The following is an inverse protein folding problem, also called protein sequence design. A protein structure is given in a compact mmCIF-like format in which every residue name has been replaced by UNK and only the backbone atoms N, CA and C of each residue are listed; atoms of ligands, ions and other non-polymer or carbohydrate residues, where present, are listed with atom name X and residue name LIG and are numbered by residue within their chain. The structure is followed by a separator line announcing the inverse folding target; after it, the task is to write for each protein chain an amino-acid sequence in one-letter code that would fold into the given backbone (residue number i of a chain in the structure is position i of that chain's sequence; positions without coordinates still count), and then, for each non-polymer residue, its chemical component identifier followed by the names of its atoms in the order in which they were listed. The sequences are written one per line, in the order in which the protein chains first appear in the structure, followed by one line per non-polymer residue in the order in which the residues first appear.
data_IF_496947817772
#
_entry.id   IF_496947817772
#
_cell.length_a   1.000
_cell.length_b   1.000
_cell.length_c   1.000
_cell.angle_alpha   90.00
_cell.angle_beta   90.00
_cell.angle_gamma   90.00
#
_symmetry.space_group_name_H-M   'P 1'
#
loop_
_entity.id
_entity.type
_entity.pdbx_description
1 polymer ?
#
# COMPACT_ATOMS: atom_id res chain seq x y z
N UNK A 1 3.22 20.05 -39.74
CA UNK A 1 2.54 18.85 -38.56
C UNK A 1 3.30 19.34 -37.57
N UNK A 2 2.77 20.01 -35.93
CA UNK A 2 3.25 20.41 -35.01
C UNK A 2 4.20 19.17 -33.78
N UNK A 3 5.20 18.95 -33.84
CA UNK A 3 5.50 17.54 -32.76
C UNK A 3 5.19 18.69 -31.51
N UNK A 4 4.63 17.85 -30.53
CA UNK A 4 4.52 18.62 -29.01
C UNK A 4 5.57 17.64 -28.42
N UNK A 5 6.68 18.12 -27.83
CA UNK A 5 7.53 17.14 -26.84
C UNK A 5 6.98 18.14 -25.14
N UNK A 6 6.60 16.45 -24.55
CA UNK A 6 6.02 16.83 -23.20
C UNK A 6 7.52 16.39 -22.64
N UNK A 7 8.34 17.51 -22.07
CA UNK A 7 8.82 17.35 -20.78
C UNK A 7 8.84 17.49 -19.53
N UNK A 8 8.70 16.75 -18.63
CA UNK A 8 7.54 17.02 -17.05
C UNK A 8 9.36 16.57 -16.26
N UNK A 9 9.83 17.61 -15.84
CA UNK A 9 10.70 17.54 -14.85
C UNK A 9 9.86 18.32 -13.57
N UNK A 10 9.48 16.52 -12.49
CA UNK A 10 8.73 17.10 -11.69
C UNK A 10 10.04 17.26 -10.80
N UNK A 11 10.38 19.17 -10.39
CA UNK A 11 11.46 18.97 -9.05
C UNK A 11 10.40 19.24 -7.71
N UNK A 12 9.53 17.73 -7.38
CA UNK A 12 9.30 17.54 -5.58
C UNK A 12 10.23 18.17 -5.06
N UNK A 13 9.18 19.67 -4.72
CA UNK A 13 9.76 19.89 -3.49
C UNK A 13 8.69 19.38 -2.81
N UNK A 14 9.08 18.36 -1.68
CA UNK A 14 8.03 17.26 -0.79
C UNK A 14 8.17 18.58 0.25
N UNK A 15 6.76 18.87 0.55
CA UNK A 15 6.61 19.30 1.65
C UNK A 15 6.14 18.32 2.35
N UNK A 16 6.47 18.49 3.68
CA UNK A 16 6.24 17.23 4.73
C UNK A 16 5.29 17.76 5.64
N UNK A 17 4.16 17.04 5.74
CA UNK A 17 3.12 17.38 6.85
C UNK A 17 2.93 16.71 7.81
N UNK A 18 2.61 16.93 8.77
CA UNK A 18 2.43 15.91 10.49
C UNK A 18 1.11 16.07 10.77
N UNK A 19 0.46 15.23 11.48
CA UNK A 19 -0.95 15.36 11.94
C UNK A 19 -0.70 15.60 13.86
N UNK A 20 -1.39 16.13 13.99
CA UNK A 20 -1.59 16.58 15.68
C UNK A 20 -2.84 16.56 16.32
N UNK A 21 -3.14 16.05 17.13
CA UNK A 21 -4.56 15.72 18.23
C UNK A 21 -3.77 16.73 19.44
N UNK A 22 -4.71 17.84 19.10
CA UNK A 22 -4.44 18.67 20.27
C UNK A 22 -5.66 18.57 21.18
N UNK A 23 -5.66 18.88 22.24
CA UNK A 23 -7.19 18.71 23.53
C UNK A 23 -7.07 20.15 23.67
N UNK A 24 -7.66 21.19 23.07
CA UNK A 24 -7.93 22.29 23.43
C UNK A 24 -9.31 22.33 23.39
N UNK A 25 -10.19 22.88 24.54
CA UNK A 25 -11.26 23.55 24.46
C UNK A 25 -10.79 25.38 24.51
N UNK A 26 -11.81 25.50 23.38
CA UNK A 26 -12.00 26.96 22.54
C UNK A 26 -11.38 27.93 24.21
N UNK A 27 -10.47 28.82 24.90
CA UNK A 27 -10.13 30.10 24.81
C UNK A 27 -8.95 30.31 24.41
N UNK A 28 -8.91 31.71 24.73
CA UNK A 28 -7.30 32.56 23.92
C UNK A 28 -6.61 32.64 22.64
N UNK A 29 -7.69 33.70 21.62
CA UNK A 29 -6.37 34.37 20.82
C UNK A 29 -5.33 34.52 21.19
N UNK A 30 -4.26 34.27 20.53
CA UNK A 30 -2.79 34.95 20.43
C UNK A 30 -2.59 35.52 19.25
N UNK A 31 -1.99 36.94 19.92
CA UNK A 31 -1.29 37.80 19.06
C UNK A 31 0.26 37.10 18.27
N UNK A 32 0.10 37.71 16.44
CA UNK A 32 1.21 37.28 16.18
C UNK A 32 2.74 38.76 16.64
N UNK A 33 3.54 37.73 16.81
CA UNK A 33 4.77 38.38 16.85
C UNK A 33 5.95 37.54 16.25
N UNK A 34 6.24 37.97 15.07
CA UNK A 34 7.36 37.09 14.42
C UNK A 34 8.69 38.12 14.22
N UNK A 35 9.74 37.59 14.76
CA UNK A 35 10.75 37.84 14.65
C UNK A 35 11.98 37.08 15.26
N UNK A 36 12.49 35.63 14.66
CA UNK A 36 14.53 36.04 13.86
C UNK A 36 14.98 34.48 13.82
N UNK A 37 15.90 34.51 12.79
CA UNK A 37 16.83 33.90 13.08
C UNK A 37 16.92 32.27 12.87
N UNK A 38 17.23 31.89 11.29
CA UNK A 38 18.13 31.03 10.94
C UNK A 38 19.09 30.78 11.36
N UNK A 39 19.22 29.33 12.45
CA UNK A 39 20.16 28.13 12.72
C UNK A 39 19.63 27.38 12.19
N UNK A 40 20.75 26.53 11.23
CA UNK A 40 20.83 25.28 10.31
C UNK A 40 20.91 24.43 11.66
N UNK A 41 19.53 23.65 12.21
CA UNK A 41 19.82 23.01 13.00
C UNK A 41 20.39 21.50 12.35
N UNK A 42 21.77 21.05 13.10
CA UNK A 42 22.14 20.14 13.19
C UNK A 42 21.25 18.99 13.26
N UNK A 43 21.24 18.01 12.14
CA UNK A 43 19.98 16.97 12.17
C UNK A 43 21.24 15.81 12.98
N UNK A 44 20.11 15.88 14.35
CA UNK A 44 20.62 14.91 15.32
C UNK A 44 19.92 13.68 14.84
N UNK A 45 21.04 12.34 14.86
CA UNK A 45 20.71 10.68 14.29
C UNK A 45 18.92 10.18 15.60
N UNK A 46 18.30 11.11 15.99
CA UNK A 46 16.79 10.66 16.37
C UNK A 46 15.75 9.84 15.28
N UNK A 47 16.14 10.10 13.66
CA UNK A 47 15.29 9.69 12.72
C UNK A 47 15.47 8.50 12.60
N UNK A 48 15.70 7.04 13.35
CA UNK A 48 15.92 5.89 13.30
C UNK A 48 16.01 5.50 14.33
N UNK A 49 15.09 5.32 15.25
CA UNK A 49 14.49 4.53 16.34
C UNK A 49 12.74 3.70 15.64
N UNK A 50 13.33 2.74 15.19
CA UNK A 50 12.15 1.63 14.99
C UNK A 50 11.20 1.14 16.31
N UNK A 51 9.69 2.10 16.63
CA UNK A 51 9.16 2.17 17.31
C UNK A 51 8.57 0.68 16.97
N UNK A 52 8.88 -0.15 18.26
CA UNK A 52 8.17 -1.43 18.50
C UNK A 52 6.49 -1.15 19.05
N UNK A 53 5.61 -1.82 18.28
CA UNK A 53 4.31 -1.60 18.80
C UNK A 53 4.23 -2.07 20.44
N UNK A 54 4.43 -1.55 21.06
CA UNK A 54 4.11 -1.42 22.72
C UNK A 54 4.72 -2.77 23.68
N UNK A 55 5.54 -1.82 24.07
CA UNK A 55 6.57 -2.31 25.46
C UNK A 55 5.82 -2.46 26.37
N UNK A 56 6.03 -3.75 27.52
CA UNK A 56 5.43 -3.93 28.52
C UNK A 56 4.25 -4.72 28.90
N UNK A 57 3.93 -5.69 29.42
CA UNK A 57 2.99 -6.67 29.27
C UNK A 57 1.84 -5.77 29.83
N UNK A 58 2.03 -4.79 30.61
CA UNK A 58 0.93 -3.34 31.12
C UNK A 58 -0.13 -3.02 30.26
N UNK A 59 0.21 -3.33 29.17
CA UNK A 59 -0.71 -2.47 27.83
C UNK A 59 -1.30 -3.96 27.32
N UNK A 60 -2.12 -3.76 27.42
CA UNK A 60 -3.88 -4.45 26.68
C UNK A 60 -4.51 -4.36 25.79
N UNK A 61 -4.80 -5.16 24.72
CA UNK A 61 -5.60 -4.04 23.43
C UNK A 61 -6.48 -5.51 23.58
N UNK A 62 -7.52 -4.77 24.00
CA UNK A 62 -9.14 -5.11 24.32
C UNK A 62 -9.69 -5.62 23.00
N UNK A 63 -9.77 -5.17 21.94
CA UNK A 63 -10.41 -5.14 20.43
C UNK A 63 -9.69 -4.89 19.84
N UNK A 64 -9.99 -5.09 18.41
CA UNK A 64 -8.91 -4.87 16.97
C UNK A 64 -10.49 -4.88 16.08
N UNK A 65 -11.19 -3.76 15.36
CA UNK A 65 -11.81 -4.18 14.03
C UNK A 65 -11.27 -3.66 12.97
N UNK A 66 -11.27 -4.36 11.92
CA UNK A 66 -10.95 -3.73 10.48
C UNK A 66 -12.31 -3.68 9.79
N UNK A 67 -12.97 -2.76 9.52
CA UNK A 67 -14.06 -2.65 8.75
C UNK A 67 -13.78 -2.00 7.31
N UNK A 68 -14.08 -2.74 6.41
CA UNK A 68 -14.24 -2.30 5.04
C UNK A 68 -15.29 -2.40 4.28
N UNK A 69 -15.50 -1.78 3.68
CA UNK A 69 -16.83 -1.18 2.62
C UNK A 69 -16.73 -0.83 1.29
N UNK A 70 -16.99 -1.68 0.28
CA UNK A 70 -16.48 -1.46 -1.00
C UNK A 70 -17.78 -1.49 -1.88
N UNK A 71 -17.97 -0.32 -2.54
CA UNK A 71 -18.68 0.08 -2.93
C UNK A 71 -18.55 0.70 -4.82
N UNK A 72 -18.76 0.19 -5.33
CA UNK A 72 -18.55 0.39 -7.34
C UNK A 72 -16.98 0.46 -7.22
N UNK A 73 -16.37 -0.48 -6.50
CA UNK A 73 -15.16 -0.42 -6.66
C UNK A 73 -14.07 0.89 -5.87
N UNK A 74 -15.02 1.47 -4.90
CA UNK A 74 -14.39 2.77 -3.97
C UNK A 74 -14.88 1.92 -2.64
N UNK A 75 -13.00 1.64 -2.06
CA UNK A 75 -13.18 1.20 -0.84
C UNK A 75 -13.28 2.18 0.80
N UNK A 76 -14.09 1.73 1.27
CA UNK A 76 -13.72 3.00 2.82
C UNK A 76 -13.03 1.95 3.84
N UNK A 77 -12.30 2.29 4.56
CA UNK A 77 -11.81 1.15 5.30
C UNK A 77 -11.39 2.33 6.70
N UNK A 78 -11.89 1.49 7.86
CA UNK A 78 -12.09 1.97 9.36
C UNK A 78 -11.36 0.76 10.45
N UNK A 79 -10.03 1.12 10.63
CA UNK A 79 -9.39 0.60 11.57
C UNK A 79 -9.70 1.01 12.88
N UNK A 80 -10.39 0.07 14.24
CA UNK A 80 -10.32 0.55 14.97
C UNK A 80 -9.64 -0.36 15.80
N UNK A 81 -8.75 0.31 17.22
CA UNK A 81 -8.26 -0.42 17.94
C UNK A 81 -8.36 0.39 19.39
N UNK A 82 -9.14 -0.85 20.43
CA UNK A 82 -9.32 -0.05 21.93
C UNK A 82 -7.76 -1.01 22.95
N UNK A 83 -7.10 -0.08 23.48
CA UNK A 83 -6.10 -0.07 24.38
C UNK A 83 -6.37 0.24 25.64
N UNK A 84 -5.81 -0.31 26.86
CA UNK A 84 -5.55 -0.22 27.99
C UNK A 84 -4.60 -0.30 28.40
N UNK A 85 -3.89 0.94 28.93
CA UNK A 85 -2.48 0.87 30.12
C UNK A 85 -3.07 0.83 31.66
N UNK A 86 -2.64 -0.73 32.30
CA UNK A 86 -3.20 -1.45 33.17
C UNK A 86 -1.93 -0.87 34.34
N UNK A 87 -1.21 -0.17 34.07
CA UNK A 87 0.71 -0.60 34.65
C UNK A 87 0.55 0.76 35.62
N UNK A 88 1.44 0.99 36.71
CA UNK A 88 1.49 1.76 37.31
C UNK A 88 1.96 3.55 37.45
N UNK A 89 2.57 3.43 35.97
CA UNK A 89 3.32 4.60 34.97
C UNK A 89 2.81 4.68 33.76
N UNK A 90 2.97 5.99 33.42
CA UNK A 90 2.57 6.12 31.78
C UNK A 90 3.51 5.40 30.61
N UNK A 91 3.07 5.37 30.02
CA UNK A 91 3.63 4.52 28.81
C UNK A 91 3.60 4.82 27.46
N UNK A 92 4.35 4.97 26.58
CA UNK A 92 4.22 5.20 25.25
C UNK A 92 3.68 3.97 24.29
N UNK A 93 2.70 4.11 24.08
CA UNK A 93 2.45 3.18 22.70
C UNK A 93 2.15 3.51 20.98
N UNK A 94 2.80 2.98 20.22
CA UNK A 94 2.50 2.78 18.64
C UNK A 94 1.09 2.16 18.80
N UNK A 95 0.18 3.07 17.36
CA UNK A 95 -0.84 2.82 16.86
C UNK A 95 0.13 2.47 15.47
N UNK A 96 0.38 1.39 14.67
CA UNK A 96 0.81 1.24 13.57
C UNK A 96 -0.16 0.88 12.40
N UNK A 97 -0.28 1.56 11.27
CA UNK A 97 -1.35 0.68 10.59
C UNK A 97 -0.29 0.89 9.04
N UNK A 98 -0.07 0.15 8.51
CA UNK A 98 0.25 0.10 7.04
C UNK A 98 -1.24 0.03 6.19
N UNK A 99 -1.49 0.83 4.87
CA UNK A 99 -2.17 1.57 4.10
C UNK A 99 -1.83 1.30 2.77
N UNK A 100 -2.88 0.84 1.75
CA UNK A 100 -1.97 0.41 0.60
C UNK A 100 -1.87 2.23 -0.27
N UNK A 101 -0.81 2.33 -0.95
CA UNK A 101 0.03 3.24 -1.63
C UNK A 101 -0.98 3.98 -2.02
N UNK A 102 -2.09 3.64 -2.97
CA UNK A 102 -3.15 4.51 -3.20
C UNK A 102 -4.39 5.22 -2.10
N UNK A 103 -4.03 4.97 -1.10
CA UNK A 103 -5.37 4.88 -0.10
C UNK A 103 -4.63 6.44 0.32
N UNK A 104 -5.94 6.84 0.76
CA UNK A 104 -5.60 8.79 1.93
C UNK A 104 -6.25 8.81 3.08
N UNK A 105 -5.83 8.91 4.05
CA UNK A 105 -6.81 9.16 5.16
C UNK A 105 -7.61 10.14 5.26
N UNK A 106 -8.92 9.91 5.69
CA UNK A 106 -9.90 10.87 5.51
C UNK A 106 -10.36 11.17 6.76
N UNK A 107 -9.93 10.29 8.11
CA UNK A 107 -10.11 10.90 9.65
C UNK A 107 -9.45 10.11 10.25
N UNK A 108 -8.59 10.43 11.56
CA UNK A 108 -8.10 9.89 12.21
C UNK A 108 -8.63 10.65 13.50
N UNK A 109 -8.83 9.53 14.23
CA UNK A 109 -9.97 10.01 15.79
C UNK A 109 -9.02 9.00 16.99
N UNK A 110 -8.38 9.68 18.63
CA UNK A 110 -8.06 8.91 19.23
C UNK A 110 -9.21 9.56 20.39
N UNK A 111 -10.11 8.76 20.89
CA UNK A 111 -10.66 8.60 22.72
C UNK A 111 -9.99 8.35 23.26
N UNK A 112 -9.43 9.51 24.54
CA UNK A 112 -9.08 9.03 25.96
C UNK A 112 -10.19 8.72 26.87
N UNK A 113 -10.37 7.64 27.63
CA UNK A 113 -11.09 7.96 28.47
C UNK A 113 -12.66 9.11 28.63
N UNK A 114 -13.36 9.21 27.23
CA UNK A 114 -14.38 9.26 26.54
C UNK A 114 -14.22 10.94 26.22
N UNK A 115 -12.92 11.37 25.98
CA UNK A 115 -12.55 12.44 25.20
C UNK A 115 -11.79 12.12 23.98
N UNK A 116 -12.97 12.66 22.94
CA UNK A 116 -12.45 12.06 21.83
C UNK A 116 -11.27 13.52 20.90
N UNK A 117 -10.54 13.36 20.33
CA UNK A 117 -9.82 13.92 19.71
C UNK A 117 -9.67 13.69 18.50
N UNK A 118 -9.72 14.58 17.43
CA UNK A 118 -9.53 14.83 16.13
C UNK A 118 -8.20 14.86 16.04
N UNK A 119 -7.26 13.85 14.95
CA UNK A 119 -6.33 14.50 14.11
C UNK A 119 -6.15 16.11 13.65
N UNK A 120 -5.86 16.67 13.36
CA UNK A 120 -5.31 17.88 12.08
C UNK A 120 -3.87 17.62 11.78
N UNK A 121 -4.30 18.34 10.56
CA UNK A 121 -2.99 18.41 9.67
C UNK A 121 -2.02 19.78 9.40
N UNK A 122 -1.02 19.64 10.11
CA UNK A 122 -0.25 20.98 10.77
C UNK A 122 1.08 20.59 9.68
N UNK A 123 1.90 21.99 9.76
CA UNK A 123 3.39 21.54 9.14
C UNK A 123 4.13 20.99 10.50
N UNK A 124 5.02 19.89 9.91
CA UNK A 124 5.91 19.26 10.57
C UNK A 124 6.58 20.26 11.53
N UNK A 125 6.82 21.50 11.89
CA UNK A 125 7.86 21.93 13.12
C UNK A 125 6.74 21.87 13.85
N UNK A 126 5.52 23.18 13.58
CA UNK A 126 4.72 23.13 14.52
C UNK A 126 3.77 21.91 15.67
N UNK A 127 3.95 20.99 14.20
CA UNK A 127 3.19 19.52 14.90
C UNK A 127 4.35 19.34 16.19
N UNK A 128 5.36 18.88 16.36
CA UNK A 128 6.35 18.81 16.99
C UNK A 128 6.61 19.31 18.20
N UNK A 129 6.35 20.34 18.52
CA UNK A 129 6.13 21.66 19.21
C UNK A 129 5.02 21.42 20.05
N UNK A 130 4.20 21.42 19.41
CA UNK A 130 2.79 20.72 20.04
C UNK A 130 2.55 19.40 20.76
N UNK A 131 3.45 18.43 20.25
CA UNK A 131 3.39 17.60 21.12
C UNK A 131 4.09 16.97 22.01
N UNK A 132 5.46 17.66 21.88
CA UNK A 132 6.45 17.95 23.30
C UNK A 132 5.41 18.57 23.99
N UNK A 133 5.23 19.37 24.46
CA UNK A 133 4.54 20.76 24.90
C UNK A 133 2.90 19.80 25.72
N UNK A 134 2.52 19.32 25.05
CA UNK A 134 1.53 18.04 25.88
C UNK A 134 1.76 16.98 26.97
N UNK A 135 3.21 16.45 26.03
CA UNK A 135 3.59 15.40 26.98
C UNK A 135 4.51 15.76 27.99
N UNK A 136 4.87 16.86 28.07
CA UNK A 136 5.84 17.29 29.15
C UNK A 136 5.00 18.13 30.24
N UNK A 137 3.34 18.26 30.23
CA UNK A 137 2.30 18.15 30.57
C UNK A 137 1.45 17.53 31.27
N UNK A 138 1.51 15.76 30.63
CA UNK A 138 1.54 14.79 31.25
C UNK A 138 0.16 14.55 30.43
N UNK A 139 0.04 15.10 29.68
CA UNK A 139 -1.26 15.02 28.79
C UNK A 139 -1.51 13.76 27.35
N UNK A 140 -2.22 13.20 27.41
CA UNK A 140 -2.44 12.20 26.33
C UNK A 140 -1.95 12.87 24.79
N UNK A 141 -1.36 12.47 23.85
CA UNK A 141 -1.00 13.09 22.82
C UNK A 141 -0.23 12.08 21.34
N UNK A 142 -0.77 12.84 20.79
CA UNK A 142 -0.02 11.57 19.37
C UNK A 142 -0.06 12.31 18.70
N UNK A 143 1.31 11.99 17.84
CA UNK A 143 1.86 12.61 16.69
C UNK A 143 1.71 11.39 15.42
N UNK A 144 1.60 11.81 14.10
CA UNK A 144 1.82 11.33 12.92
C UNK A 144 3.12 11.19 12.04
N UNK A 145 3.95 10.68 12.05
CA UNK A 145 5.43 10.05 11.12
C UNK A 145 4.97 10.06 9.61
N UNK A 146 5.29 10.83 8.97
CA UNK A 146 4.95 10.70 7.53
C UNK A 146 6.29 10.97 6.81
N UNK A 147 7.61 9.32 6.50
CA UNK A 147 8.42 9.88 5.67
C UNK A 147 8.13 9.82 4.39
N UNK A 148 8.83 10.37 3.13
CA UNK A 148 8.50 10.45 1.62
C UNK A 148 8.87 9.50 0.98
N UNK A 149 9.39 8.30 2.05
CA UNK A 149 9.68 7.15 1.26
C UNK A 149 8.52 6.07 1.85
N UNK A 150 7.64 6.13 2.87
CA UNK A 150 7.04 5.55 3.97
C UNK A 150 5.41 5.48 4.28
N UNK A 151 5.40 6.33 2.86
CA UNK A 151 4.11 6.71 2.85
C UNK A 151 2.63 5.71 2.72
N UNK A 152 3.05 4.57 2.75
CA UNK A 152 2.24 3.64 3.28
C UNK A 152 1.73 3.36 4.82
N UNK A 153 2.86 3.64 5.65
CA UNK A 153 2.37 3.34 7.19
C UNK A 153 2.09 4.66 8.01
N UNK A 154 0.85 4.47 8.47
CA UNK A 154 0.47 5.17 9.79
C UNK A 154 1.33 5.02 10.62
N UNK A 155 2.28 5.99 11.06
CA UNK A 155 2.52 5.26 12.71
C UNK A 155 2.42 6.86 13.36
N UNK A 156 1.39 6.16 14.66
CA UNK A 156 1.21 7.24 15.62
C UNK A 156 1.95 6.90 17.21
N UNK A 157 2.64 7.77 17.84
CA UNK A 157 3.01 7.47 18.82
C UNK A 157 2.49 8.20 20.06
N UNK A 158 1.90 7.40 20.71
CA UNK A 158 0.91 8.07 21.58
C UNK A 158 0.99 7.91 23.32
N UNK A 159 1.33 8.89 24.16
CA UNK A 159 1.35 9.01 25.46
C UNK A 159 0.20 8.86 26.19
N UNK A 160 0.50 7.85 27.16
CA UNK A 160 -0.89 6.40 27.65
C UNK A 160 -0.79 6.73 29.28
N UNK A 161 -1.20 7.26 30.01
CA UNK A 161 -1.27 7.58 31.43
C UNK A 161 -1.41 6.57 32.17
N UNK A 162 -1.34 6.04 32.72
CA UNK A 162 -1.41 4.54 33.94
C UNK A 162 -3.49 4.74 34.12
N UNK A 163 -3.86 3.43 33.88
CA UNK A 163 -5.52 3.55 34.59
C UNK A 163 -6.08 4.13 33.10
N UNK A 164 -5.71 4.55 32.17
CA UNK A 164 -6.47 4.91 30.93
C UNK A 164 -6.96 3.85 30.12
N UNK A 165 -7.79 4.24 29.44
CA UNK A 165 -8.52 3.31 28.48
C UNK A 165 -8.57 4.44 27.22
N UNK A 166 -7.97 3.51 25.67
CA UNK A 166 -7.39 4.39 24.49
C UNK A 166 -8.49 4.06 23.09
N UNK A 167 -9.23 4.71 22.86
CA UNK A 167 -9.57 4.16 21.38
C UNK A 167 -9.05 5.01 20.44
N UNK A 168 -8.27 4.15 19.47
CA UNK A 168 -8.04 4.20 18.02
C UNK A 168 -8.77 4.39 16.87
N UNK A 169 -9.01 5.26 16.08
CA UNK A 169 -10.22 4.71 14.62
C UNK A 169 -9.37 5.92 13.79
N UNK A 170 -9.26 4.98 12.60
CA UNK A 170 -8.35 5.59 11.57
C UNK A 170 -9.39 5.40 10.17
N UNK A 171 -9.67 6.01 9.28
CA UNK A 171 -10.77 6.21 8.31
C UNK A 171 -9.84 5.99 7.38
N UNK A 172 -9.93 5.55 5.98
CA UNK A 172 -8.93 5.49 4.85
C UNK A 172 -9.65 5.31 3.69
N UNK A 173 -9.56 5.50 2.73
CA UNK A 173 -10.18 5.44 1.45
C UNK A 173 -9.10 5.27 0.41
N UNK A 174 -9.84 4.01 -0.80
CA UNK A 174 -9.09 4.23 -2.29
C UNK A 174 -10.02 3.82 -2.89
N UNK A 175 -9.58 3.90 -4.34
CA UNK A 175 -10.29 3.48 -5.79
C UNK A 175 -9.12 2.37 -5.94
N UNK A 176 -10.23 0.81 -5.90
CA UNK A 176 -9.42 -0.11 -6.06
C UNK A 176 -9.18 -0.43 -7.99
N UNK A 177 -7.91 -0.95 -7.84
CA UNK A 177 -7.48 -1.07 -9.45
C UNK A 177 -7.61 -2.49 -9.76
N UNK A 178 -8.29 -2.89 -11.33
CA UNK A 178 -7.99 -4.26 -11.80
C UNK A 178 -7.02 -4.22 -12.46
N UNK A 179 -6.25 -5.52 -11.61
CA UNK A 179 -4.87 -6.22 -12.24
C UNK A 179 -5.79 -7.91 -12.83
N UNK A 180 -4.59 -8.12 -13.56
CA UNK A 180 -4.48 -9.81 -14.06
C UNK A 180 -5.89 -10.73 -13.87
N UNK A 181 -7.43 -9.68 -14.04
CA UNK A 181 -8.60 -10.35 -13.98
C UNK A 181 -9.44 -10.10 -12.65
N UNK A 182 -8.63 -9.21 -11.77
CA UNK A 182 -9.26 -9.21 -10.36
C UNK A 182 -9.13 -7.74 -9.83
N UNK A 183 -9.89 -7.22 -9.29
CA UNK A 183 -9.57 -6.17 -7.96
C UNK A 183 -9.33 -6.94 -6.46
N UNK A 184 -8.07 -6.61 -6.57
CA UNK A 184 -7.35 -6.83 -5.23
C UNK A 184 -7.48 -5.52 -4.04
N UNK A 185 -8.35 -6.08 -2.78
CA UNK A 185 -8.20 -5.38 -1.47
C UNK A 185 -6.95 -6.04 -0.20
N UNK A 186 -6.02 -5.22 0.25
CA UNK A 186 -5.47 -5.75 0.85
C UNK A 186 -5.29 -5.00 2.45
N UNK A 187 -5.58 -5.91 3.23
CA UNK A 187 -5.82 -4.99 4.26
C UNK A 187 -4.35 -5.87 5.48
N UNK A 188 -3.68 -4.99 6.09
CA UNK A 188 -2.53 -5.32 6.76
C UNK A 188 -2.87 -5.39 8.40
N UNK A 189 -2.96 -6.52 8.63
CA UNK A 189 -3.14 -6.78 9.80
C UNK A 189 -2.47 -7.02 10.89
N UNK A 190 -2.25 -5.86 11.97
CA UNK A 190 -0.89 -6.12 12.65
C UNK A 190 -1.22 -5.70 14.34
N UNK A 191 -2.25 -6.79 15.05
CA UNK A 191 -2.14 -6.25 16.56
C UNK A 191 -1.20 -6.22 17.36
N UNK A 192 -0.05 -6.81 16.87
CA UNK A 192 0.95 -6.75 17.79
C UNK A 192 0.73 -7.93 19.00
N UNK A 193 -0.42 -8.19 19.88
CA UNK A 193 -0.76 -9.30 21.13
C UNK A 193 -1.85 -9.57 20.42
N UNK A 194 -1.95 -10.37 21.62
CA UNK A 194 -3.44 -11.12 21.68
C UNK A 194 -4.63 -10.01 21.67
N UNK A 195 -5.53 -10.32 20.84
CA UNK A 195 -7.33 -9.84 21.29
C UNK A 195 -8.12 -10.50 21.25
N UNK A 196 -8.71 -10.19 22.60
CA UNK A 196 -10.03 -10.75 23.12
C UNK A 196 -11.00 -10.51 21.85
N UNK A 197 -11.70 -9.36 21.36
CA UNK A 197 -11.74 -9.15 20.36
C UNK A 197 -11.72 -8.62 19.21
N UNK A 198 -11.45 -10.17 18.61
CA UNK A 198 -10.32 -9.44 16.83
C UNK A 198 -11.70 -9.46 16.08
N UNK A 199 -11.91 -8.85 14.64
CA UNK A 199 -12.69 -8.67 14.09
C UNK A 199 -12.43 -8.20 12.48
N UNK A 200 -12.27 -8.54 11.51
CA UNK A 200 -12.45 -8.06 10.47
C UNK A 200 -13.50 -8.25 9.16
N UNK A 201 -14.59 -7.51 8.92
CA UNK A 201 -15.02 -7.26 8.71
C UNK A 201 -15.29 -6.76 6.56
N UNK A 202 -15.16 -7.23 5.47
CA UNK A 202 -15.24 -6.85 3.83
C UNK A 202 -16.30 -7.16 3.20
N UNK A 203 -17.69 -5.70 3.65
CA UNK A 203 -18.28 -5.72 2.87
C UNK A 203 -18.55 -5.08 1.08
N UNK A 204 -18.82 -6.17 0.58
CA UNK A 204 -18.81 -5.43 -1.15
C UNK A 204 -20.42 -5.41 -1.43
N UNK A 205 -20.57 -4.16 -2.34
CA UNK A 205 -21.19 -3.89 -3.04
C UNK A 205 -21.45 -3.25 -4.58
N UNK A 206 -21.73 -4.07 -5.73
CA UNK A 206 -21.40 -3.72 -6.61
C UNK A 206 -22.92 -3.26 -7.63
N UNK A 207 -23.63 -2.62 -8.29
CA UNK A 207 -24.63 -2.48 -8.95
C UNK A 207 -24.72 -3.37 -9.99
N UNK A 208 -23.53 -3.58 -10.94
CA UNK A 208 -23.49 -4.73 -11.55
C UNK A 208 -23.74 -6.39 -11.66
N UNK A 209 -23.23 -6.35 -10.18
CA UNK A 209 -22.92 -7.70 -10.16
C UNK A 209 -21.94 -8.36 -9.45
N UNK A 210 -21.41 -8.85 -8.54
CA UNK A 210 -20.12 -9.77 -8.54
C UNK A 210 -20.43 -11.07 -9.04
N UNK A 211 -19.13 -11.19 -9.99
CA UNK A 211 -18.96 -12.56 -10.72
C UNK A 211 -18.44 -13.65 -10.00
N UNK A 212 -17.14 -13.13 -9.12
CA UNK A 212 -16.29 -13.91 -8.13
C UNK A 212 -15.79 -13.07 -7.00
N UNK A 213 -15.39 -14.20 -5.68
CA UNK A 213 -15.05 -13.53 -5.27
C UNK A 213 -13.69 -14.67 -4.42
N UNK A 214 -13.05 -14.49 -3.97
CA UNK A 214 -11.77 -15.22 -3.80
C UNK A 214 -10.95 -14.95 -2.53
N UNK A 215 -10.54 -15.37 -1.42
CA UNK A 215 -9.87 -15.27 -0.46
C UNK A 215 -8.35 -15.83 -0.48
N UNK A 216 -7.46 -15.36 -0.79
CA UNK A 216 -6.27 -16.12 -1.18
C UNK A 216 -5.88 -16.45 0.44
N UNK A 217 -5.23 -17.21 0.44
CA UNK A 217 -4.48 -18.01 1.77
C UNK A 217 -3.10 -16.56 2.11
N UNK A 218 -3.13 -15.27 1.83
CA UNK A 218 -1.95 -14.78 2.46
C UNK A 218 -1.83 -14.47 3.38
N UNK A 219 -2.70 -14.81 4.80
CA UNK A 219 -2.45 -14.13 5.73
C UNK A 219 -1.51 -15.61 6.64
N UNK A 220 -2.07 -16.78 5.50
CA UNK A 220 -1.53 -17.99 6.01
C UNK A 220 -2.41 -19.25 6.25
N UNK A 221 -2.07 -20.31 5.74
CA UNK A 221 -2.85 -20.97 5.46
C UNK A 221 -3.73 -21.67 6.75
N UNK A 222 -3.34 -21.43 7.89
CA UNK A 222 -3.96 -22.29 8.98
C UNK A 222 -5.63 -21.00 9.38
N UNK A 223 -5.14 -20.09 8.72
CA UNK A 223 -6.67 -19.70 8.97
C UNK A 223 -7.61 -19.47 8.10
N UNK A 224 -7.44 -20.07 7.00
CA UNK A 224 -8.25 -20.34 5.77
C UNK A 224 -9.77 -20.41 6.05
N UNK A 225 -10.20 -21.93 7.29
CA UNK A 225 -10.98 -21.88 7.57
C UNK A 225 -12.15 -21.33 8.42
N UNK A 226 -11.20 -20.23 9.04
CA UNK A 226 -11.64 -19.06 9.95
C UNK A 226 -12.30 -18.37 9.28
N UNK A 227 -12.68 -18.28 7.75
CA UNK A 227 -13.02 -17.28 7.15
C UNK A 227 -13.97 -17.54 6.65
N UNK A 228 -15.45 -16.73 6.93
CA UNK A 228 -16.72 -17.14 5.95
C UNK A 228 -16.98 -15.88 4.96
N UNK A 229 -17.42 -16.53 3.84
CA UNK A 229 -17.71 -16.17 2.96
C UNK A 229 -19.07 -16.06 2.79
N UNK A 230 -20.23 -15.15 2.41
CA UNK A 230 -21.44 -14.89 1.64
C UNK A 230 -21.93 -13.78 1.12
N UNK A 231 -22.31 -14.39 -0.63
CA UNK A 231 -22.53 -13.53 -1.48
C UNK A 231 -23.24 -13.79 -1.97
N UNK A 232 -24.33 -12.77 -2.96
CA UNK A 232 -25.36 -12.35 -3.19
C UNK A 232 -25.00 -12.07 -5.15
N UNK A 233 -26.05 -12.12 -5.31
CA UNK A 233 -25.51 -11.59 -6.70
C UNK A 233 -24.87 -10.66 -7.10
N UNK A 234 -25.24 -9.30 -5.82
CA UNK A 234 -24.90 -8.17 -5.83
C UNK A 234 -23.74 -7.56 -4.77
N UNK A 235 -23.95 -8.33 -3.50
CA UNK A 235 -23.18 -7.95 -2.55
C UNK A 235 -22.51 -9.31 -1.84
N UNK A 236 -21.47 -8.61 -1.40
CA UNK A 236 -20.81 -10.21 -0.55
C UNK A 236 -20.50 -9.28 1.10
N UNK A 237 -20.04 -10.50 1.63
CA UNK A 237 -19.09 -10.41 2.91
C UNK A 237 -18.39 -11.07 3.06
N UNK A 238 -17.46 -10.62 3.41
CA UNK A 238 -16.29 -11.63 3.87
C UNK A 238 -16.40 -11.46 5.54
N UNK A 239 -15.85 -12.54 6.51
CA UNK A 239 -15.30 -12.34 7.92
C UNK A 239 -14.72 -13.23 8.32
N UNK A 240 -13.57 -12.70 9.20
CA UNK A 240 -12.97 -13.39 9.91
C UNK A 240 -12.47 -12.95 11.26
N UNK A 241 -12.92 -14.07 12.20
CA UNK A 241 -13.22 -13.43 13.26
C UNK A 241 -12.36 -14.51 14.45
N UNK A 242 -11.30 -15.10 14.91
CA UNK A 242 -10.49 -15.70 15.33
C UNK A 242 -10.78 -15.72 16.74
N UNK A 243 -10.84 -16.68 17.55
CA UNK A 243 -10.70 -16.45 18.97
C UNK A 243 -9.09 -16.56 19.65
N UNK A 244 -9.44 -16.70 20.47
CA UNK A 244 -8.02 -16.11 21.51
C UNK A 244 -6.90 -17.25 21.33
N UNK A 245 -6.97 -18.30 21.49
CA UNK A 245 -6.55 -19.77 20.84
C UNK A 245 -5.97 -19.77 19.55
N UNK A 246 -7.04 -19.62 18.32
CA UNK A 246 -6.91 -19.69 17.36
C UNK A 246 -5.71 -18.23 17.01
N UNK A 247 -5.45 -17.51 17.50
CA UNK A 247 -4.43 -16.47 17.63
C UNK A 247 -3.02 -16.46 18.44
N UNK A 248 -3.05 -17.94 18.99
CA UNK A 248 -1.84 -18.18 19.42
C UNK A 248 -0.91 -18.81 18.75
N UNK A 249 0.76 -18.56 18.59
CA UNK A 249 1.68 -19.17 17.93
C UNK A 249 2.07 -20.50 19.13
N UNK A 250 2.06 -20.38 19.92
CA UNK A 250 2.37 -21.52 21.12
C UNK A 250 1.89 -21.17 22.43
N UNK A 251 0.97 -22.38 23.31
CA UNK A 251 0.31 -22.53 24.66
C UNK A 251 1.22 -21.26 25.64
N UNK A 252 2.27 -21.08 25.62
CA UNK A 252 2.57 -19.65 26.54
C UNK A 252 2.83 -18.36 25.97
N UNK A 253 2.44 -18.18 24.90
CA UNK A 253 3.03 -16.73 23.79
C UNK A 253 1.61 -15.49 23.87
N UNK A 254 1.84 -14.58 24.22
CA UNK A 254 1.21 -13.30 24.24
C UNK A 254 1.29 -12.63 22.82
N UNK A 255 2.15 -12.59 22.35
CA UNK A 255 2.12 -12.59 20.59
C UNK A 255 1.11 -12.85 19.81
N UNK A 256 -0.16 -12.23 19.09
CA UNK A 256 -0.53 -12.99 17.74
C UNK A 256 0.31 -13.86 16.80
N UNK A 257 0.20 -14.56 16.42
CA UNK A 257 0.24 -14.87 14.74
C UNK A 257 -0.08 -14.25 13.93
N UNK A 258 -1.35 -13.33 14.23
CA UNK A 258 -1.63 -12.53 13.19
C UNK A 258 -0.73 -11.67 12.87
N UNK A 259 -0.04 -11.69 11.84
CA UNK A 259 0.78 -10.55 11.21
C UNK A 259 1.15 -10.61 10.01
N UNK A 260 0.62 -9.59 9.00
CA UNK A 260 0.40 -10.04 7.21
C UNK A 260 -0.72 -9.44 6.55
N UNK A 261 -1.28 -10.16 5.73
CA UNK A 261 -1.69 -9.19 4.32
C UNK A 261 -3.56 -10.40 4.46
N UNK A 262 -4.03 -9.71 4.65
CA UNK A 262 -5.73 -10.58 4.27
C UNK A 262 -5.99 -10.00 3.33
N UNK A 263 -6.37 -10.63 1.87
CA UNK A 263 -6.47 -10.53 1.07
C UNK A 263 -7.96 -10.68 0.05
N UNK A 264 -8.66 -9.67 -0.41
CA UNK A 264 -9.76 -9.97 -0.80
C UNK A 264 -10.07 -10.18 -2.08
N UNK A 265 -10.18 -10.60 -2.97
CA UNK A 265 -10.02 -10.79 -4.76
C UNK A 265 -11.43 -10.71 -5.08
N UNK A 266 -11.78 -9.74 -6.19
CA UNK A 266 -13.30 -10.22 -6.46
C UNK A 266 -13.43 -9.35 -7.58
N UNK A 267 -14.52 -10.34 -8.56
CA UNK A 267 -14.50 -9.22 -9.82
C UNK A 267 -16.31 -9.15 -10.36
N UNK A 268 -16.33 -8.46 -10.98
CA UNK A 268 -17.67 -7.81 -11.59
C UNK A 268 -18.05 -8.49 -12.70
N UNK A 269 -19.78 -8.80 -12.58
CA UNK A 269 -19.99 -9.54 -14.01
C UNK A 269 -19.93 -8.06 -15.01
N UNK A 270 -19.16 -8.14 -16.53
CA UNK A 270 -18.78 -8.00 -17.61
C UNK A 270 -19.71 -8.00 -18.58
N UNK A 271 -20.49 -6.70 -18.99
CA UNK A 271 -21.11 -6.71 -20.49
C UNK A 271 -19.72 -6.74 -21.72
N UNK A 272 -20.24 -6.89 -22.88
CA UNK A 272 -19.22 -6.87 -23.96
C UNK A 272 -19.13 -5.51 -24.57
N UNK A 273 -19.60 -4.62 -23.78
CA UNK A 273 -20.43 -3.22 -24.76
C UNK A 273 -19.71 -1.94 -23.97
N UNK A 274 -19.84 -0.63 -23.97
CA UNK A 274 -19.30 0.26 -23.92
C UNK A 274 -18.56 0.41 -22.41
N UNK A 275 -18.62 -0.48 -21.53
CA UNK A 275 -18.35 -0.11 -19.95
C UNK A 275 -19.69 0.02 -19.27
N UNK A 276 -19.54 0.36 -18.37
CA UNK A 276 -20.64 0.59 -16.99
C UNK A 276 -20.39 2.47 -16.64
N UNK A 277 -21.35 2.66 -17.17
CA UNK A 277 -21.36 4.61 -16.56
C UNK A 277 -22.90 4.62 -15.27
N UNK A 278 -22.34 4.94 -14.36
CA UNK A 278 -22.82 5.42 -12.81
C UNK A 278 -22.49 6.90 -13.08
N UNK A 279 -23.95 7.35 -12.13
CA UNK A 279 -24.35 8.81 -12.35
C UNK A 279 -25.03 9.18 -10.86
N UNK A 280 -24.30 9.67 -9.90
CA UNK A 280 -25.14 10.28 -8.64
C UNK A 280 -24.59 11.55 -8.49
N UNK A 281 -25.49 12.26 -8.31
CA UNK A 281 -25.19 13.62 -7.13
C UNK A 281 -24.76 14.60 -7.87
N UNK A 282 -24.56 14.98 -9.63
CA UNK A 282 -23.91 15.81 -10.32
C UNK A 282 -22.72 14.94 -10.41
N UNK A 283 -22.17 14.26 -10.23
CA UNK A 283 -20.82 13.62 -10.09
C UNK A 283 -20.85 11.97 -11.28
N UNK A 284 -20.16 11.54 -12.17
CA UNK A 284 -20.21 10.37 -12.35
C UNK A 284 -18.64 9.46 -12.37
N UNK A 285 -18.94 8.13 -12.73
CA UNK A 285 -18.05 6.89 -13.14
C UNK A 285 -17.75 6.27 -13.97
N UNK A 286 -16.97 6.20 -15.40
CA UNK A 286 -16.96 5.39 -16.31
C UNK A 286 -16.18 4.34 -16.50
N UNK A 287 -16.82 3.13 -15.97
CA UNK A 287 -15.76 1.74 -15.55
C UNK A 287 -15.56 1.16 -17.18
N UNK A 288 -14.63 1.70 -17.79
CA UNK A 288 -14.62 1.12 -19.51
C UNK A 288 -13.59 -0.26 -19.54
N UNK A 289 -14.11 -1.70 -19.48
CA UNK A 289 -13.45 -2.74 -19.34
C UNK A 289 -13.81 -3.73 -20.47
N UNK A 290 -14.42 -3.69 -21.76
CA UNK A 290 -14.76 -4.74 -22.43
C UNK A 290 -14.59 -5.91 -22.59
N UNK A 291 -15.11 -6.81 -22.14
CA UNK A 291 -14.51 -8.19 -22.50
C UNK A 291 -14.81 -8.93 -24.24
N UNK A 292 -14.24 -10.34 -23.95
CA UNK A 292 -14.47 -11.21 -25.29
C UNK A 292 -13.76 -10.12 -26.25
N UNK A 293 -12.76 -9.23 -26.57
CA UNK A 293 -11.84 -8.63 -27.51
C UNK A 293 -10.65 -9.53 -27.99
N UNK A 294 -10.26 -10.19 -29.17
CA UNK A 294 -9.49 -10.90 -29.57
C UNK A 294 -8.29 -10.13 -29.25
N UNK A 295 -6.81 -10.11 -28.92
CA UNK A 295 -5.91 -9.81 -28.45
C UNK A 295 -5.34 -9.30 -29.51
N UNK A 296 -4.94 -7.83 -29.67
CA UNK A 296 -4.38 -7.41 -31.04
C UNK A 296 -2.65 -7.80 -31.19
N UNK A 297 -2.65 -8.10 -32.61
CA UNK A 297 -1.21 -8.41 -32.61
C UNK A 297 -0.14 -7.34 -32.29
N UNK A 298 0.76 -7.18 -31.90
CA UNK A 298 2.18 -6.64 -31.14
C UNK A 298 2.97 -6.75 -32.21
N UNK A 299 3.65 -5.05 -32.21
CA UNK A 299 5.05 -5.02 -32.47
C UNK A 299 5.66 -4.88 -31.41
N UNK A 300 6.78 -5.50 -30.82
CA UNK A 300 7.67 -5.33 -29.20
C UNK A 300 9.17 -5.70 -29.78
N UNK A 301 9.38 -3.93 -29.21
CA UNK A 301 11.03 -4.38 -29.33
C UNK A 301 11.39 -3.74 -27.49
N UNK A 302 12.17 -5.71 -27.04
CA UNK A 302 12.76 -5.76 -26.10
C UNK A 302 14.24 -4.48 -25.77
N UNK A 303 14.34 -3.93 -24.98
CA UNK A 303 15.45 -3.20 -24.92
C UNK A 303 16.35 -3.41 -23.27
N UNK A 304 17.35 -4.64 -23.50
CA UNK A 304 18.10 -5.20 -22.88
C UNK A 304 19.03 -4.59 -22.01
N UNK A 305 19.09 -3.85 -20.68
CA UNK A 305 20.68 -3.75 -20.57
C UNK A 305 21.46 -4.81 -20.25
N UNK A 306 22.88 -4.77 -20.38
CA UNK A 306 23.90 -5.68 -20.36
C UNK A 306 24.94 -5.10 -20.06
N UNK A 307 24.79 -3.92 -19.24
CA UNK A 307 26.15 -3.47 -18.71
C UNK A 307 26.82 -4.61 -17.46
N UNK A 308 28.10 -4.00 -16.89
CA UNK A 308 28.85 -4.76 -16.13
C UNK A 308 27.76 -5.10 -14.38
N UNK A 309 27.23 -3.75 -14.11
CA UNK A 309 26.11 -3.49 -13.41
C UNK A 309 25.12 -5.24 -13.55
N UNK A 310 24.76 -6.10 -14.45
CA UNK A 310 23.91 -6.62 -14.63
C UNK A 310 24.26 -7.93 -13.78
N UNK A 311 25.55 -8.25 -14.04
CA UNK A 311 26.08 -9.56 -13.12
C UNK A 311 25.11 -10.32 -12.36
N UNK A 312 25.82 -11.36 -12.26
CA UNK A 312 24.70 -12.71 -11.29
C UNK A 312 23.29 -12.54 -11.41
N UNK A 313 22.47 -12.04 -10.21
CA UNK A 313 20.80 -12.77 -10.32
C UNK A 313 20.22 -11.92 -10.84
N UNK A 314 20.98 -10.56 -11.20
CA UNK A 314 20.13 -9.80 -12.25
C UNK A 314 19.80 -10.51 -13.66
N UNK A 315 21.19 -10.97 -14.33
CA UNK A 315 21.26 -11.14 -15.56
C UNK A 315 20.11 -12.49 -15.82
N UNK A 316 20.22 -13.22 -14.55
CA UNK A 316 19.90 -14.84 -14.41
C UNK A 316 18.45 -14.35 -14.83
N UNK A 317 17.68 -13.79 -13.59
CA UNK A 317 16.15 -13.31 -13.96
C UNK A 317 15.95 -12.40 -15.00
N UNK A 318 16.78 -11.96 -15.32
CA UNK A 318 16.33 -11.28 -16.75
C UNK A 318 16.24 -12.17 -18.27
N UNK A 319 17.44 -13.24 -18.33
CA UNK A 319 17.26 -14.34 -18.91
C UNK A 319 16.19 -15.06 -18.81
N UNK A 320 15.65 -15.68 -17.68
CA UNK A 320 14.16 -16.08 -17.37
C UNK A 320 13.33 -15.41 -17.74
N UNK A 321 13.05 -14.40 -17.15
CA UNK A 321 11.87 -13.87 -17.59
C UNK A 321 11.30 -13.63 -19.14
N UNK A 322 12.78 -13.38 -19.57
CA UNK A 322 12.66 -13.01 -21.54
C UNK A 322 12.44 -15.03 -22.35
N UNK A 323 12.63 -15.62 -21.60
CA UNK A 323 12.22 -16.78 -21.86
C UNK A 323 10.95 -17.19 -21.69
N UNK A 324 10.27 -16.72 -20.35
CA UNK A 324 9.28 -17.16 -20.43
C UNK A 324 7.92 -15.99 -21.53
N UNK A 325 8.50 -15.33 -21.54
CA UNK A 325 7.74 -14.13 -22.70
C UNK A 325 8.10 -14.51 -23.81
N UNK A 326 9.50 -15.03 -24.23
CA UNK A 326 9.28 -15.54 -25.48
C UNK A 326 8.33 -16.43 -25.79
N UNK A 327 8.20 -17.01 -25.07
CA UNK A 327 7.42 -18.45 -24.82
C UNK A 327 5.51 -17.72 -25.31
N UNK A 328 5.21 -16.92 -24.58
CA UNK A 328 3.66 -15.68 -24.73
C UNK A 328 3.69 -15.60 -25.96
N UNK A 329 4.80 -15.39 -27.42
CA UNK A 329 4.60 -14.32 -28.48
C UNK A 329 3.55 -15.71 -28.91
N UNK A 330 2.67 -14.73 -30.03
CA UNK A 330 2.20 -15.52 -30.92
C UNK A 330 2.75 -15.02 -32.16
N UNK A 331 2.19 -16.43 -33.40
CA UNK A 331 2.95 -16.33 -34.61
C UNK A 331 2.37 -14.52 -35.56
N UNK A 332 1.35 -13.67 -35.01
CA UNK A 332 0.74 -12.75 -34.99
C UNK A 332 1.57 -11.40 -34.70
N UNK A 333 2.56 -11.72 -33.69
CA UNK A 333 3.35 -10.87 -32.94
C UNK A 333 4.52 -10.49 -33.94
N UNK A 334 4.91 -9.23 -34.04
CA UNK A 334 6.24 -9.15 -34.31
C UNK A 334 7.30 -8.65 -33.42
N UNK A 335 8.55 -8.90 -33.15
CA UNK A 335 9.69 -8.42 -32.37
C UNK A 335 10.95 -8.69 -32.61
N UNK A 336 11.55 -7.83 -31.69
CA UNK A 336 13.23 -8.11 -32.18
C UNK A 336 13.67 -7.69 -30.34
N UNK A 337 15.02 -7.54 -30.36
CA UNK A 337 15.84 -8.03 -29.08
C UNK A 337 16.50 -6.95 -29.77
N UNK A 338 17.19 -5.93 -28.51
CA UNK A 338 18.06 -5.25 -28.68
C UNK A 338 19.10 -4.60 -27.10
N UNK A 339 20.18 -5.24 -26.90
CA UNK A 339 20.98 -5.39 -26.06
C UNK A 339 22.01 -4.17 -26.13
N UNK A 340 22.43 -3.90 -24.57
CA UNK A 340 22.82 -2.90 -24.64
C UNK A 340 23.67 -2.40 -23.72
N UNK A 341 25.23 -2.02 -23.55
CA UNK A 341 26.57 -1.83 -22.05
C UNK A 341 26.88 -0.53 -23.12
N UNK A 342 28.11 -0.16 -23.44
CA UNK A 342 28.71 0.96 -23.94
C UNK A 342 28.17 0.91 -25.47
N UNK A 343 28.09 -0.54 -25.84
CA UNK A 343 27.48 -0.45 -27.49
C UNK A 343 25.95 -1.27 -27.55
N UNK A 344 25.66 -0.69 -28.53
CA UNK A 344 24.21 -1.37 -28.76
C UNK A 344 24.24 -2.55 -29.90
N UNK A 345 23.75 -3.93 -29.55
CA UNK A 345 23.58 -4.70 -30.55
C UNK A 345 21.86 -5.13 -30.98
N UNK A 346 21.70 -5.71 -32.31
CA UNK A 346 20.45 -6.09 -32.24
C UNK A 346 20.50 -7.55 -32.83
N UNK A 347 19.68 -8.43 -32.25
CA UNK A 347 19.61 -9.52 -32.73
C UNK A 347 19.30 -9.89 -33.91
N UNK A 348 18.08 -9.03 -34.07
CA UNK A 348 17.69 -8.83 -35.83
C UNK A 348 17.22 -7.28 -36.12
N UNK A 349 17.70 -6.42 -36.94
CA UNK A 349 17.81 -5.33 -37.82
C UNK A 349 16.11 -4.65 -38.03
N UNK A 350 15.32 -6.09 -37.93
CA UNK A 350 14.07 -5.71 -38.52
C UNK A 350 12.87 -6.45 -37.65
N UNK A 351 12.30 -6.37 -37.51
CA UNK A 351 10.83 -6.95 -36.63
C UNK A 351 10.81 -8.34 -37.25
N UNK A 352 10.87 -9.56 -36.72
CA UNK A 352 10.73 -10.93 -37.30
C UNK A 352 9.29 -11.38 -36.54
N UNK A 353 8.72 -12.01 -36.70
CA UNK A 353 7.43 -12.40 -36.45
C UNK A 353 7.49 -13.68 -35.58
N UNK A 354 6.91 -14.01 -34.74
CA UNK A 354 6.80 -15.07 -33.94
C UNK A 354 6.83 -16.44 -33.92
N UNK A 355 7.33 -16.95 -35.11
CA UNK A 355 7.33 -17.92 -35.11
C UNK A 355 7.85 -18.78 -34.23
N UNK A 356 7.74 -19.98 -34.02
CA UNK A 356 8.91 -20.99 -33.15
C UNK A 356 10.26 -21.07 -33.60
N UNK A 357 10.45 -20.72 -34.73
CA UNK A 357 12.25 -20.69 -35.35
C UNK A 357 13.07 -19.66 -34.50
N UNK A 358 11.95 -18.63 -34.64
CA UNK A 358 12.47 -17.09 -34.72
C UNK A 358 12.29 -16.89 -33.43
N UNK A 359 11.39 -17.68 -32.69
CA UNK A 359 11.45 -17.66 -30.98
C UNK A 359 12.79 -18.33 -30.17
N UNK A 360 13.16 -19.58 -31.29
CA UNK A 360 13.86 -20.27 -30.53
C UNK A 360 15.23 -19.89 -30.75
N UNK A 361 15.89 -19.00 -32.11
CA UNK A 361 16.24 -18.64 -32.29
C UNK A 361 16.93 -17.30 -31.43
N UNK A 362 16.12 -16.58 -31.11
CA UNK A 362 15.82 -15.23 -30.15
C UNK A 362 16.31 -16.23 -28.43
N UNK A 363 15.87 -17.43 -28.08
CA UNK A 363 16.08 -17.55 -26.83
C UNK A 363 17.31 -18.01 -26.94
N UNK A 364 18.06 -18.56 -27.30
CA UNK A 364 19.41 -18.86 -27.88
C UNK A 364 20.22 -17.75 -27.97
N UNK A 365 19.66 -16.95 -28.60
CA UNK A 365 20.60 -15.27 -28.18
C UNK A 365 20.80 -14.81 -26.98
N UNK A 366 19.62 -14.88 -26.57
CA UNK A 366 19.36 -14.04 -25.28
C UNK A 366 20.22 -15.23 -23.77
N UNK A 367 20.16 -16.67 -24.13
CA UNK A 367 20.79 -17.16 -23.14
C UNK A 367 22.32 -17.17 -23.13
N UNK A 368 23.26 -16.51 -24.57
CA UNK A 368 24.76 -16.13 -24.45
C UNK A 368 24.47 -14.69 -24.20
N UNK A 369 23.90 -13.79 -23.96
CA UNK A 369 24.11 -13.04 -23.49
C UNK A 369 25.23 -12.71 -22.19
N UNK A 370 26.77 -11.93 -22.18
CA UNK A 370 27.57 -11.53 -21.05
C UNK A 370 27.62 -10.29 -20.75
N UNK A 371 26.77 -9.95 -19.31
CA UNK A 371 27.22 -8.50 -18.60
C UNK A 371 28.12 -8.49 -18.99
N UNK A 372 28.59 -7.38 -19.40
CA UNK A 372 30.09 -6.35 -19.27
C UNK A 372 29.97 -4.86 -19.52
N UNK A 373 31.04 -3.65 -19.45
CA UNK A 373 30.79 -2.40 -19.88
C UNK A 373 30.10 -1.89 -18.87
N UNK A 374 29.96 -0.56 -20.05
CA UNK A 374 29.19 0.57 -19.58
C UNK A 374 27.76 0.26 -19.93
N UNK A 375 26.86 1.45 -19.86
CA UNK A 375 25.57 1.55 -20.00
C UNK A 375 24.98 2.74 -20.90
N UNK A 376 24.84 2.75 -22.08
CA UNK A 376 24.79 3.90 -22.96
C UNK A 376 22.93 3.14 -23.84
N UNK A 377 22.14 4.03 -22.76
CA UNK A 377 21.04 3.71 -22.91
C UNK A 377 20.23 4.78 -23.87
N UNK A 378 20.77 5.68 -24.15
CA UNK A 378 20.44 6.42 -24.95
C UNK A 378 20.49 6.43 -26.45
N UNK A 379 21.87 6.00 -26.88
CA UNK A 379 21.77 5.09 -28.91
C UNK A 379 21.05 3.49 -28.28
N UNK A 380 20.63 2.89 -27.53
CA UNK A 380 19.68 1.74 -27.11
C UNK A 380 18.46 2.46 -27.55
N UNK A 381 17.79 3.24 -26.77
CA UNK A 381 16.60 3.77 -27.18
C UNK A 381 16.18 4.19 -28.25
N UNK A 382 17.62 5.09 -29.14
CA UNK A 382 17.19 5.74 -30.24
C UNK A 382 17.37 4.81 -31.13
N UNK A 383 17.69 3.58 -31.31
CA UNK A 383 17.80 2.41 -32.11
C UNK A 383 16.31 1.46 -31.93
N UNK A 384 15.92 1.66 -30.50
CA UNK A 384 14.87 0.92 -30.71
C UNK A 384 13.42 1.47 -31.42
#
# INVERSE_FOLDING_TARGET
MKRVLLLLLLLHQSCCFEFVIDGRCEDETFQDQDQQRHKRAILTSEEQEDFEAIRGDDITVKSYRVESRITSRFAHTTVRSSVVNSGPSAQSIGFNVQIPKRAFITNFTMNVNGITFVGSVKEKTVARNLYTQARARGKAAGIVRANSQDMETFKTEVHVPSGSHIEFELHYQEMMHRRLGFYEHSLYLQPGRLVPQFQVDVYIYEPKGISTVEIPNTLGQHFSELIKVTSTKDKAHVVFKPNLQQQKLCENCSHSVIDGVFTVKYDVVRDANAGELQVSDGHFVHFFAPSNLSPLPKNIVFVIDVSGSMWGVKMKQTVEAMQAILDDLTVDDFFSIIDFNHNVRCWSESLVSGSSIQIQDAKNYVQNIKPNGGTNINEALLRA
#
